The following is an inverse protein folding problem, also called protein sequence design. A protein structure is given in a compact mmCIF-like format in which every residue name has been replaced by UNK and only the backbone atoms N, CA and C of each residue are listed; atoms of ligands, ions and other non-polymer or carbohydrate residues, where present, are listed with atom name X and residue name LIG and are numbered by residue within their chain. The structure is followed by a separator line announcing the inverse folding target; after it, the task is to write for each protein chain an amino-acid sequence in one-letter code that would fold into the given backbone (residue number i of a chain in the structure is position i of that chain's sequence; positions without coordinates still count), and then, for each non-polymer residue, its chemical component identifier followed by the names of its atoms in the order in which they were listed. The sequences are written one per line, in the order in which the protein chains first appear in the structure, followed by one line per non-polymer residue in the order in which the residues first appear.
data_IF_954054088252
#
_entry.id   IF_954054088252
#
_cell.length_a   1.000
_cell.length_b   1.000
_cell.length_c   1.000
_cell.angle_alpha   90.00
_cell.angle_beta   90.00
_cell.angle_gamma   90.00
#
_symmetry.space_group_name_H-M   'P 1'
#
loop_
_entity.id
_entity.type
_entity.pdbx_description
1 polymer ?
#
# COMPACT_ATOMS: atom_id res chain seq x y z
N UNK A 1 8.65 6.82 1.55
CA UNK A 1 8.03 6.30 1.70
C UNK A 1 6.40 6.88 1.09
N UNK A 2 5.78 5.93 1.05
CA UNK A 2 4.12 6.43 0.51
C UNK A 2 3.11 5.70 1.50
N UNK A 3 2.36 6.28 1.84
CA UNK A 3 1.07 6.44 2.71
C UNK A 3 0.33 6.18 1.70
N UNK A 4 -0.70 5.05 1.50
CA UNK A 4 -2.22 5.07 1.19
C UNK A 4 -2.97 4.71 2.11
N UNK A 5 -4.05 5.96 2.07
CA UNK A 5 -5.25 5.41 3.33
C UNK A 5 -6.35 4.79 2.30
N UNK A 6 -7.17 4.01 2.86
CA UNK A 6 -8.10 3.16 2.27
C UNK A 6 -7.85 1.74 1.29
N UNK A 7 -7.25 0.85 1.93
CA UNK A 7 -6.96 -0.63 1.16
C UNK A 7 -7.79 -1.66 0.96
N UNK A 8 -8.78 -1.16 1.30
CA UNK A 8 -9.42 -2.73 1.05
C UNK A 8 -11.02 -2.61 0.42
N UNK A 9 -11.67 -1.53 0.01
CA UNK A 9 -13.18 -1.47 0.07
C UNK A 9 -13.69 -1.21 -1.44
N UNK A 10 -12.85 -1.66 -2.29
CA UNK A 10 -13.21 -1.24 -3.76
C UNK A 10 -13.54 -2.29 -4.63
N UNK A 11 -12.74 -3.25 -3.86
CA UNK A 11 -12.38 -5.17 -4.91
C UNK A 11 -14.08 -5.85 -5.28
N UNK A 12 -15.27 -5.18 -5.43
CA UNK A 12 -16.34 -5.68 -5.66
C UNK A 12 -17.07 -4.11 -6.42
N UNK A 13 -17.18 -3.01 -5.60
CA UNK A 13 -18.21 -2.17 -5.42
C UNK A 13 -17.81 -0.86 -6.28
N UNK A 14 -16.69 -1.31 -6.91
CA UNK A 14 -16.27 0.37 -7.75
C UNK A 14 -15.19 -0.40 -9.08
N UNK A 15 -15.28 -1.98 -9.46
CA UNK A 15 -15.45 -2.11 -10.92
C UNK A 15 -16.15 -1.32 -11.62
N UNK A 16 -15.67 -0.80 -12.35
CA UNK A 16 -16.46 0.01 -13.77
C UNK A 16 -16.79 -1.46 -14.64
N UNK A 17 -18.03 -0.74 -15.35
CA UNK A 17 -18.89 -1.77 -16.24
C UNK A 17 -17.86 -2.26 -17.47
N UNK A 18 -17.72 -3.93 -16.86
CA UNK A 18 -16.59 -4.98 -17.61
C UNK A 18 -15.54 -5.41 -17.24
N UNK A 19 -14.82 -4.24 -15.82
CA UNK A 19 -13.88 -4.46 -15.23
C UNK A 19 -13.93 -6.32 -14.52
N UNK A 20 -12.98 -7.15 -14.89
CA UNK A 20 -12.76 -8.17 -14.59
C UNK A 20 -11.87 -7.90 -13.02
N UNK A 21 -11.92 -8.90 -11.80
CA UNK A 21 -11.83 -8.66 -10.72
C UNK A 21 -10.06 -8.84 -10.52
N UNK A 22 -10.06 -9.88 -11.36
CA UNK A 22 -9.16 -10.65 -11.08
C UNK A 22 -7.46 -9.77 -12.01
N UNK A 23 -7.84 -8.90 -13.01
CA UNK A 23 -6.88 -8.04 -13.56
C UNK A 23 -7.04 -6.51 -12.80
N UNK A 24 -7.97 -6.28 -12.06
CA UNK A 24 -7.98 -4.86 -11.39
C UNK A 24 -6.54 -5.63 -10.03
N UNK A 25 -6.88 -6.69 -9.33
CA UNK A 25 -6.03 -6.87 -8.54
C UNK A 25 -4.43 -7.05 -8.59
N UNK A 26 -4.37 -7.93 -10.22
CA UNK A 26 -2.75 -7.70 -10.72
C UNK A 26 -2.38 -6.17 -11.14
N UNK A 27 -3.16 -5.44 -11.73
CA UNK A 27 -2.65 -4.06 -11.97
C UNK A 27 -2.58 -3.16 -10.64
N UNK A 28 -2.37 -3.53 -9.33
CA UNK A 28 -2.59 -2.93 -7.97
C UNK A 28 -1.30 -3.79 -7.68
N UNK A 29 -1.19 -4.76 -8.00
CA UNK A 29 0.37 -5.85 -7.20
C UNK A 29 1.40 -5.55 -7.91
N UNK A 30 0.99 -4.97 -9.79
CA UNK A 30 2.30 -4.45 -10.05
C UNK A 30 2.58 -2.94 -9.89
N UNK A 31 1.71 -2.45 -9.55
CA UNK A 31 1.75 -0.74 -8.95
C UNK A 31 2.50 -1.16 -7.68
N UNK A 32 2.63 -1.79 -6.73
CA UNK A 32 2.86 -1.67 -5.82
C UNK A 32 4.62 -1.94 -5.81
N UNK A 33 4.86 -3.77 -6.75
CA UNK A 33 6.10 -4.21 -6.78
C UNK A 33 6.85 -3.06 -7.62
N UNK A 34 6.46 -1.92 -8.49
CA UNK A 34 6.66 -0.82 -9.25
C UNK A 34 7.73 0.09 -8.11
N UNK A 35 6.84 -0.01 -6.84
CA UNK A 35 7.37 1.41 -6.48
C UNK A 35 8.18 1.10 -5.23
N UNK A 36 7.75 -0.32 -5.03
CA UNK A 36 9.10 -1.13 -4.26
C UNK A 36 10.48 -1.29 -5.06
N UNK A 37 10.53 -1.53 -6.52
CA UNK A 37 11.65 -1.44 -7.04
C UNK A 37 12.10 0.15 -7.27
N UNK A 38 11.14 1.20 -7.29
CA UNK A 38 11.97 2.59 -6.86
C UNK A 38 12.30 2.51 -5.52
N UNK A 39 12.75 1.95 -4.69
CA UNK A 39 12.77 2.43 -3.21
C UNK A 39 12.01 2.73 -2.52
N UNK A 40 10.79 2.86 -2.71
CA UNK A 40 9.25 3.28 -1.88
C UNK A 40 8.99 2.54 -1.00
N UNK A 41 9.00 2.39 0.66
CA UNK A 41 8.33 1.56 1.81
C UNK A 41 6.91 2.47 1.34
N UNK A 42 6.22 1.35 0.69
CA UNK A 42 4.49 1.58 0.64
C UNK A 42 3.59 0.88 2.42
N UNK A 43 3.17 1.82 2.62
CA UNK A 43 2.15 1.77 3.82
C UNK A 43 0.84 1.93 3.64
N UNK A 44 -0.02 0.37 3.88
CA UNK A 44 -1.73 0.90 3.52
C UNK A 44 -1.60 0.81 4.69
N UNK A 45 -3.15 2.31 4.88
CA UNK A 45 -3.80 2.65 5.75
C UNK A 45 -5.48 2.62 6.32
N UNK A 46 -6.18 1.76 6.91
CA UNK A 46 -7.31 1.77 6.99
C UNK A 46 -7.80 2.30 8.61
N UNK A 47 -9.21 2.29 8.27
CA UNK A 47 -9.97 3.05 9.89
C UNK A 47 -9.52 2.32 11.36
N UNK A 48 -9.23 1.01 10.70
CA UNK A 48 -8.57 0.29 11.93
C UNK A 48 -7.28 0.00 12.75
N UNK A 49 -6.43 0.93 11.36
CA UNK A 49 -4.97 1.35 11.78
C UNK A 49 -5.36 2.69 12.65
N UNK A 50 -5.94 3.00 12.27
CA UNK A 50 -6.46 4.67 13.15
C UNK A 50 -7.12 4.28 14.28
N UNK A 51 -7.82 3.42 14.95
CA UNK A 51 -7.66 2.76 16.08
C UNK A 51 -6.88 2.67 16.86
N UNK A 52 -5.64 2.15 16.49
CA UNK A 52 -4.65 1.58 17.41
C UNK A 52 -3.33 2.90 16.75
N UNK A 53 -3.30 4.05 17.28
CA UNK A 53 -2.61 5.06 16.65
C UNK A 53 -1.02 4.62 17.37
N UNK A 54 -0.71 3.85 18.30
CA UNK A 54 0.36 3.66 18.52
C UNK A 54 0.93 2.02 17.92
N UNK A 55 0.43 1.41 17.30
CA UNK A 55 0.80 0.21 16.24
C UNK A 55 1.30 1.15 14.70
N UNK A 56 0.32 2.09 14.49
CA UNK A 56 0.46 2.92 12.99
C UNK A 56 1.61 3.87 13.55
N UNK A 57 2.25 4.68 14.54
CA UNK A 57 3.53 5.22 14.81
C UNK A 57 4.57 3.95 14.45
N UNK A 58 4.66 2.59 15.36
CA UNK A 58 5.65 2.00 15.54
C UNK A 58 5.93 1.52 13.68
N UNK A 59 4.62 1.27 13.38
CA UNK A 59 5.05 0.70 11.43
C UNK A 59 5.69 2.05 10.64
N UNK A 60 4.97 2.87 10.85
CA UNK A 60 5.97 4.81 10.65
C UNK A 60 7.53 4.27 11.15
N UNK A 61 7.52 4.37 12.19
CA UNK A 61 9.35 4.78 12.62
C UNK A 61 9.83 3.22 11.85
N UNK A 62 9.20 2.14 11.74
CA UNK A 62 9.78 1.26 11.34
C UNK A 62 10.29 1.35 9.80
N UNK A 63 9.50 2.15 9.19
CA UNK A 63 9.99 2.50 7.80
C UNK A 63 10.48 3.90 7.45
N UNK A 64 10.70 4.35 8.15
CA UNK A 64 11.52 5.93 8.43
C UNK A 64 13.06 5.48 8.98
N UNK A 65 13.20 4.60 9.33
CA UNK A 65 14.44 3.64 10.17
C UNK A 65 14.91 2.83 9.13
N UNK A 66 14.08 2.33 7.81
CA UNK A 66 14.63 1.41 6.65
C UNK A 66 15.32 2.38 5.71
N UNK A 67 16.65 1.62 5.72
CA UNK A 67 17.20 2.41 4.68
C UNK A 67 17.05 1.85 3.02
N UNK A 68 16.65 2.30 1.96
CA UNK A 68 16.66 1.31 1.19
C UNK A 68 17.92 1.30 0.57
N UNK A 69 18.11 -0.01 -0.50
CA UNK A 69 19.50 -0.39 -0.69
C UNK A 69 18.95 0.64 -1.84
N UNK A 70 20.05 1.52 -1.64
CA UNK A 70 20.80 2.02 -3.09
C UNK A 70 21.67 1.08 -4.02
N UNK A 71 21.31 0.44 -5.00
CA UNK A 71 21.75 -0.50 -5.85
C UNK A 71 22.71 1.14 -6.41
N UNK A 72 23.84 0.74 -6.64
CA UNK A 72 24.53 1.77 -7.41
C UNK A 72 24.51 1.73 -9.03
#
# INVERSE_FOLDING_TARGET
MLCEFDGFVKYGRLLRPGQELGAVLAAEKHREARLRSLGFFVIRLTWSDLSHPARLAATITRALNFTPHRSA
#
